data_IF_674955952148
#
_entry.id   IF_674955952148
#
_cell.length_a   1.000
_cell.length_b   1.000
_cell.length_c   1.000
_cell.angle_alpha   90.00
_cell.angle_beta   90.00
_cell.angle_gamma   90.00
#
_symmetry.space_group_name_H-M   'P 1'
#
loop_
_entity.id
_entity.type
_entity.pdbx_description
1 polymer ?
#
# COMPACT_ATOMS: atom_id res chain seq x y z
N UNK A 1 12.38 -8.54 8.81
CA UNK A 1 11.88 -8.86 7.47
C UNK A 1 12.77 -8.70 6.21
N UNK A 2 12.66 -9.07 5.38
CA UNK A 2 13.31 -8.16 4.10
C UNK A 2 12.43 -6.86 3.37
N UNK A 3 12.97 -5.97 2.47
CA UNK A 3 12.30 -4.95 2.02
C UNK A 3 10.88 -5.41 1.29
N UNK A 4 11.03 -6.73 0.39
CA UNK A 4 9.76 -7.43 -0.43
C UNK A 4 9.20 -8.03 0.78
N UNK A 5 9.25 -8.73 1.91
CA UNK A 5 8.67 -8.89 2.81
C UNK A 5 7.81 -8.25 3.37
N UNK A 6 8.27 -6.86 3.86
CA UNK A 6 7.52 -5.61 4.51
C UNK A 6 6.37 -5.52 3.53
N UNK A 7 6.75 -4.91 2.11
CA UNK A 7 5.55 -4.11 1.22
C UNK A 7 4.58 -5.98 1.03
N UNK A 8 4.94 -7.39 0.90
CA UNK A 8 4.21 -7.96 0.77
C UNK A 8 3.25 -8.32 2.06
N UNK A 9 3.82 -7.83 3.20
CA UNK A 9 2.69 -7.61 4.39
C UNK A 9 1.77 -6.76 4.20
N UNK A 10 2.24 -5.50 3.79
CA UNK A 10 1.71 -4.01 3.65
C UNK A 10 0.62 -4.66 2.76
N UNK A 11 0.65 -5.20 1.60
CA UNK A 11 -0.63 -5.17 0.40
C UNK A 11 -1.50 -6.31 1.23
N UNK A 12 -1.36 -7.52 2.24
CA UNK A 12 -1.81 -8.20 2.80
C UNK A 12 -2.70 -7.53 4.05
N UNK A 13 -2.21 -6.58 4.53
CA UNK A 13 -2.90 -5.44 5.57
C UNK A 13 -4.32 -5.59 5.12
N UNK A 14 -4.01 -4.57 3.91
CA UNK A 14 -4.84 -4.22 2.71
C UNK A 14 -6.15 -5.45 2.49
N UNK A 15 -5.55 -6.30 2.08
CA UNK A 15 -6.36 -7.08 1.40
C UNK A 15 -6.97 -8.12 1.89
N UNK A 16 -6.79 -8.27 3.02
CA UNK A 16 -7.05 -9.14 4.19
C UNK A 16 -7.79 -8.05 5.64
N UNK A 17 -7.71 -7.12 5.16
CA UNK A 17 -8.45 -6.52 6.49
C UNK A 17 -7.83 -6.60 7.66
N UNK A 18 -6.56 -6.49 8.24
CA UNK A 18 -6.16 -6.50 9.18
C UNK A 18 -5.23 -5.07 9.30
N UNK A 19 -5.52 -3.98 9.32
CA UNK A 19 -4.73 -2.13 10.18
C UNK A 19 -4.19 -2.35 10.67
N UNK A 20 -4.57 -3.54 11.81
CA UNK A 20 -3.99 -3.17 13.33
C UNK A 20 -3.05 -3.88 13.19
N UNK A 21 -1.96 -4.89 11.73
CA UNK A 21 -0.80 -5.68 11.39
C UNK A 21 -0.15 -4.45 10.71
N UNK A 22 -0.53 -3.12 10.66
CA UNK A 22 0.09 -2.10 10.05
C UNK A 22 1.54 -2.20 10.66
N UNK A 23 1.22 -2.09 12.09
CA UNK A 23 2.26 -1.63 13.13
C UNK A 23 3.85 -2.61 13.04
N UNK A 24 3.46 -4.08 12.25
CA UNK A 24 4.56 -5.12 12.17
C UNK A 24 5.21 -5.01 10.34
N UNK A 25 4.67 -4.04 9.62
CA UNK A 25 5.89 -3.84 8.69
C UNK A 25 5.82 -2.29 8.33
N UNK A 26 5.11 -0.86 8.88
CA UNK A 26 5.24 0.42 8.75
C UNK A 26 6.10 0.98 9.95
N UNK A 27 7.18 1.93 9.93
CA UNK A 27 7.75 2.15 11.05
C UNK A 27 7.07 3.60 11.16
N UNK A 28 7.59 4.05 12.60
CA UNK A 28 6.78 4.85 13.47
C UNK A 28 7.07 6.46 11.96
N UNK A 29 7.92 6.53 11.84
CA UNK A 29 8.61 7.73 10.59
C UNK A 29 8.48 7.60 9.44
N UNK A 30 6.98 6.20 8.96
CA UNK A 30 6.82 6.37 7.27
C UNK A 30 6.37 7.64 7.35
N UNK A 31 6.59 7.61 5.53
CA UNK A 31 5.75 8.64 5.11
C UNK A 31 5.11 8.50 3.95
N UNK A 32 3.78 8.38 3.69
CA UNK A 32 2.86 8.22 2.13
C UNK A 32 3.07 9.26 1.59
N UNK A 33 4.07 9.73 0.53
CA UNK A 33 3.89 10.84 -0.57
C UNK A 33 2.40 10.61 -0.84
N UNK A 34 1.54 9.79 -1.38
CA UNK A 34 0.42 9.69 -2.02
C UNK A 34 -0.83 10.93 -1.51
N UNK A 35 -0.61 11.03 -0.73
CA UNK A 35 -1.57 11.90 0.08
C UNK A 35 -1.04 13.42 0.36
N UNK A 36 -1.79 14.42 0.33
CA UNK A 36 -1.74 15.77 1.07
C UNK A 36 -2.77 16.35 1.69
N UNK A 37 -2.51 16.16 3.20
CA UNK A 37 -0.70 16.36 3.47
C UNK A 37 -0.78 14.69 3.65
N UNK A 38 1.17 14.30 3.57
CA UNK A 38 0.99 12.86 3.76
C UNK A 38 0.96 12.47 4.88
N UNK A 39 0.55 11.20 4.59
CA UNK A 39 -0.29 10.22 5.54
C UNK A 39 1.73 9.52 6.62
N UNK A 40 1.81 10.23 8.20
CA UNK A 40 2.67 9.29 8.73
C UNK A 40 2.55 8.13 9.63
N UNK A 41 3.38 7.20 9.35
CA UNK A 41 3.56 5.91 10.50
C UNK A 41 2.37 5.38 10.11
N UNK A 42 1.97 4.01 11.15
CA UNK A 42 0.79 3.22 11.30
C UNK A 42 -0.02 3.83 11.19
N UNK A 43 -0.39 5.07 11.70
CA UNK A 43 -2.05 5.40 12.09
C UNK A 43 -2.14 6.15 10.61
N UNK A 44 -1.12 6.57 9.87
CA UNK A 44 -1.49 7.14 8.26
C UNK A 44 -2.04 5.89 7.53
N UNK A 45 -1.17 4.79 7.60
CA UNK A 45 -1.47 3.60 7.09
C UNK A 45 -2.97 3.33 7.54
N UNK A 46 -3.04 2.89 9.06
CA UNK A 46 -4.81 2.72 9.55
C UNK A 46 -5.93 3.89 8.90
N UNK A 47 -5.42 5.06 8.76
CA UNK A 47 -6.46 5.88 8.55
C UNK A 47 -6.62 6.34 6.60
N UNK A 48 -6.01 5.77 5.81
CA UNK A 48 -6.03 5.95 4.59
C UNK A 48 -6.53 4.12 4.42
N UNK A 49 -6.47 3.09 5.17
CA UNK A 49 -7.10 1.79 4.84
C UNK A 49 -8.76 2.30 5.01
N UNK A 50 -9.02 3.02 6.25
CA UNK A 50 -10.37 2.69 6.71
C UNK A 50 -11.19 4.03 5.70
N UNK A 51 -10.18 4.96 5.01
CA UNK A 51 -11.00 5.65 3.90
C UNK A 51 -10.93 5.25 2.98
N UNK A 52 -10.24 4.12 2.36
CA UNK A 52 -10.55 3.16 1.41
C UNK A 52 -11.79 2.78 1.57
N UNK A 53 -11.92 1.67 2.68
CA UNK A 53 -13.12 0.82 2.63
C UNK A 53 -14.34 1.66 2.88
N UNK A 54 -14.36 2.54 3.55
CA UNK A 54 -14.99 3.65 3.67
C UNK A 54 -16.04 4.08 2.12
N UNK A 55 -14.80 4.24 1.36
CA UNK A 55 -15.28 5.09 0.08
C UNK A 55 -16.00 4.00 -0.89
N UNK A 56 -15.30 2.83 -0.95
CA UNK A 56 -15.73 1.72 -1.55
C UNK A 56 -16.76 0.86 -1.60
N UNK A 57 -17.18 1.14 0.07
CA UNK A 57 -17.83 0.02 0.07
C UNK A 57 -17.79 -1.28 0.85
N UNK A 58 -16.31 -1.70 1.05
CA UNK A 58 -15.79 -2.68 1.59
C UNK A 58 -13.95 -2.94 1.31
N UNK A 59 -13.69 -4.11 1.19
CA UNK A 59 -12.07 -4.22 0.78
C UNK A 59 -11.72 -3.92 -0.28
N UNK A 60 -10.90 -3.64 -0.54
CA UNK A 60 -10.03 -3.61 -1.88
C UNK A 60 -8.80 -4.79 -1.77
N UNK A 61 -9.46 -5.79 -3.17
CA UNK A 61 -8.20 -6.85 -2.98
C UNK A 61 -6.96 -6.88 -4.08
N UNK A 62 -6.11 -6.85 -3.29
CA UNK A 62 -4.80 -5.86 -3.94
C UNK A 62 -3.98 -7.61 -4.12
N UNK A 63 -4.00 -7.36 -5.80
CA UNK A 63 -2.90 -8.25 -6.16
C UNK A 63 -1.35 -7.56 -6.92
N UNK A 64 -0.33 -8.23 -6.66
CA UNK A 64 0.88 -8.12 -6.91
C UNK A 64 1.32 -8.49 -8.23
N UNK A 65 1.41 -7.78 -9.33
CA UNK A 65 0.94 -8.23 -10.73
C UNK A 65 2.84 -8.59 -11.10
N UNK A 66 3.63 -8.15 -10.47
CA UNK A 66 4.86 -7.40 -10.20
C UNK A 66 6.11 -6.90 -9.50
N UNK A 67 7.15 -7.58 -9.22
CA UNK A 67 7.60 -6.74 -8.01
C UNK A 67 9.45 -7.24 -8.02
N UNK A 68 9.73 -5.90 -7.73
CA UNK A 68 11.46 -6.03 -7.92
C UNK A 68 12.18 -5.13 -6.83
N UNK A 69 13.19 -5.83 -6.31
CA UNK A 69 13.38 -5.50 -5.24
C UNK A 69 15.01 -5.28 -5.52
N UNK A 70 15.33 -3.84 -5.04
CA UNK A 70 16.84 -3.64 -5.08
C UNK A 70 17.52 -3.12 -3.68
N UNK A 71 18.44 -3.52 -2.78
CA UNK A 71 18.28 -3.00 -2.09
C UNK A 71 17.10 -2.96 -1.08
N UNK A 72 17.50 -1.01 -0.36
CA UNK A 72 16.14 -0.72 0.11
C UNK A 72 14.80 -0.50 -0.44
N UNK A 73 14.77 -0.43 -1.71
CA UNK A 73 13.83 0.07 -2.84
C UNK A 73 12.85 -1.10 -3.24
N UNK A 74 11.68 -1.40 -3.12
CA UNK A 74 10.97 -2.17 -4.08
C UNK A 74 9.58 -1.33 -4.91
N UNK A 75 10.03 -1.88 -6.03
CA UNK A 75 8.47 -1.21 -7.12
C UNK A 75 7.60 -1.91 -7.29
N UNK A 76 6.36 -1.86 -7.50
CA UNK A 76 5.88 -2.95 -7.28
C UNK A 76 4.45 -2.08 -8.61
N UNK A 77 4.63 -3.07 -9.24
CA UNK A 77 2.90 -2.99 -10.40
C UNK A 77 2.33 -4.28 -9.83
N UNK A 78 0.51 -3.24 -9.27
CA UNK A 78 -0.43 -3.86 -8.63
C UNK A 78 -1.93 -3.83 -8.96
N UNK A 79 -2.69 -4.41 -9.07
CA UNK A 79 -4.38 -4.46 -9.87
C UNK A 79 -4.68 -5.07 -8.23
N UNK A 80 -5.73 -3.26 -8.53
CA UNK A 80 -6.62 -3.31 -7.10
C UNK A 80 -8.39 -4.15 -7.53
N UNK A 81 -9.13 -4.59 -7.16
CA UNK A 81 -9.91 -5.04 -7.27
C UNK A 81 -10.99 -4.91 -6.46
N UNK A 82 -12.23 -3.93 -6.20
CA UNK A 82 -13.20 -3.37 -6.01
C UNK A 82 -14.56 -4.30 -5.65
N UNK A 83 -14.53 -4.07 -4.46
CA UNK A 83 -15.84 -5.28 -3.90
C UNK A 83 -16.85 -5.16 -5.28
N UNK A 84 -17.54 -3.92 -5.91
CA UNK A 84 -17.85 -4.38 -7.58
C UNK A 84 -17.69 -5.31 -8.05
N UNK A 85 -16.13 -5.60 -8.19
CA UNK A 85 -15.70 -6.36 -8.91
C UNK A 85 -14.95 -5.21 -10.34
N UNK A 86 -15.16 -3.72 -10.51
CA UNK A 86 -14.47 -2.96 -11.01
C UNK A 86 -12.70 -3.12 -10.39
N UNK A 87 -12.02 -3.06 -11.67
CA UNK A 87 -10.36 -2.86 -11.59
C UNK A 87 -9.53 -1.48 -11.77
N UNK A 88 -8.57 -1.34 -10.91
CA UNK A 88 -7.69 -0.21 -11.00
C UNK A 88 -6.27 -0.97 -10.69
N UNK A 89 -5.22 -0.22 -11.72
CA UNK A 89 -3.91 -0.10 -11.61
C UNK A 89 -2.83 1.02 -10.96
N UNK A 90 -2.21 0.13 -10.66
CA UNK A 90 -1.13 1.61 -9.79
C UNK A 90 0.48 0.64 -10.20
N UNK A 91 1.45 1.62 -10.22
CA UNK A 91 2.78 1.05 -9.54
C UNK A 91 3.20 2.09 -8.35
N UNK A 92 3.71 1.28 -7.60
CA UNK A 92 3.95 1.95 -6.24
C UNK A 92 5.89 1.90 -6.49
N UNK A 93 6.28 2.72 -5.27
CA UNK A 93 7.48 2.40 -5.01
C UNK A 93 7.81 3.08 -3.46
N UNK A 94 8.40 1.81 -2.53
CA UNK A 94 8.43 1.62 -1.40
C UNK A 94 10.04 1.94 -1.19
N UNK A 95 10.32 2.63 -0.17
CA UNK A 95 11.49 2.42 0.63
C UNK A 95 11.18 1.69 2.11
N UNK A 96 12.20 0.29 2.13
CA UNK A 96 11.98 -0.06 3.84
C UNK A 96 13.65 -0.09 4.24
N UNK A 97 13.81 -0.02 5.06
CA UNK A 97 15.03 -0.43 6.33
C UNK A 97 14.89 -0.68 7.54
N UNK A 98 15.83 -2.22 8.10
CA UNK A 98 14.99 -2.53 8.90
C UNK A 98 14.03 -3.35 9.21
N UNK A 99 13.60 -3.58 8.32
CA UNK A 99 12.01 -4.89 8.38
C UNK A 99 10.91 -3.90 8.00
N UNK A 100 11.22 -2.41 8.15
CA UNK A 100 9.99 -1.65 8.33
C UNK A 100 10.03 -0.79 6.90
N UNK A 101 8.88 -0.66 6.41
CA UNK A 101 8.45 0.47 5.66
C UNK A 101 8.93 2.06 5.68
N UNK A 102 9.42 2.99 5.33
CA UNK A 102 9.76 4.11 5.82
C UNK A 102 9.23 5.15 4.43
N UNK A 103 8.85 4.78 3.26
CA UNK A 103 8.43 5.62 2.42
C UNK A 103 7.72 5.40 1.38
N UNK A 104 6.58 5.60 1.31
CA UNK A 104 5.76 4.96 -0.27
C UNK A 104 5.76 6.26 -1.41
N UNK A 105 5.45 5.95 -2.75
CA UNK A 105 5.04 7.04 -3.60
C UNK A 105 4.44 5.94 -4.46
N UNK A 106 3.25 6.68 -5.44
CA UNK A 106 2.70 5.23 -6.05
C UNK A 106 1.58 6.53 -7.07
N UNK A 107 1.31 5.78 -8.19
CA UNK A 107 0.70 6.11 -9.08
C UNK A 107 -0.22 5.44 -10.01
N UNK A 108 -1.27 6.07 -10.02
CA UNK A 108 -2.50 4.96 -11.11
C UNK A 108 -2.16 5.23 -12.59
N UNK A 109 -2.16 4.28 -13.12
CA UNK A 109 -1.78 2.96 -14.36
C UNK A 109 -3.63 3.78 -15.85
N UNK A 110 -2.76 4.29 -16.61
CA UNK A 110 -4.13 4.29 -17.45
C UNK A 110 -4.71 5.62 -17.12
N UNK A 111 -5.64 5.51 -17.80
CA UNK A 111 -7.09 6.38 -17.53
C UNK A 111 -8.11 6.68 -16.31
N UNK A 112 -8.12 7.23 -15.66
CA UNK A 112 -9.42 7.04 -14.55
C UNK A 112 -10.21 7.45 -15.09
N UNK A 113 -11.69 5.87 -15.05
CA UNK A 113 -12.75 6.34 -15.27
C UNK A 113 -13.25 7.37 -15.26
N UNK A 114 -13.81 8.09 -15.89
CA UNK A 114 -14.45 9.58 -16.18
C UNK A 114 -15.98 9.30 -14.89
#
# INVERSE_FOLDING_TARGET
>A
MSPEEAVRKFFDCYTNGRPQDFDECVAPDYVDYGHTPPGIGPDGARDDYEHAVKQVGGLIRYTIDALVADGEIVAVAWTGTLPGGAEMKGLSLYRATGGLLRSTRHALIGAMPA
#
